data_IF_728026582325
#
_entry.id   IF_728026582325
#
_cell.length_a   1.000
_cell.length_b   1.000
_cell.length_c   1.000
_cell.angle_alpha   90.00
_cell.angle_beta   90.00
_cell.angle_gamma   90.00
#
_symmetry.space_group_name_H-M   'P 1'
#
loop_
_entity.id
_entity.type
_entity.pdbx_description
1 polymer ?
#
# COMPACT_ATOMS: atom_id res chain seq x y z
N UNK A 1 -6.26 -15.37 -50.89
CA UNK A 1 -6.54 -14.24 -50.29
C UNK A 1 -7.33 -14.77 -49.19
N UNK A 2 -5.90 -14.85 -48.02
CA UNK A 2 -6.01 -14.51 -46.48
C UNK A 2 -7.12 -13.54 -45.62
N UNK A 3 -8.11 -13.19 -45.01
CA UNK A 3 -8.42 -12.44 -44.89
C UNK A 3 -7.63 -11.85 -43.84
N UNK A 4 -7.15 -10.49 -43.72
CA UNK A 4 -6.67 -9.54 -43.03
C UNK A 4 -7.48 -9.49 -41.40
N UNK A 5 -7.04 -10.68 -40.39
CA UNK A 5 -7.58 -10.09 -39.20
C UNK A 5 -7.57 -8.89 -38.94
N UNK A 6 -8.24 -8.01 -38.87
CA UNK A 6 -7.82 -6.43 -38.41
C UNK A 6 -8.02 -6.99 -36.75
N UNK A 7 -6.71 -5.96 -36.54
CA UNK A 7 -6.00 -6.42 -35.00
C UNK A 7 -7.41 -5.33 -34.23
N UNK A 8 -8.11 -6.25 -32.96
CA UNK A 8 -8.89 -5.36 -32.67
C UNK A 8 -7.83 -5.06 -31.13
N UNK A 9 -8.10 -3.36 -30.97
CA UNK A 9 -7.36 -2.98 -30.36
C UNK A 9 -7.98 -2.53 -29.19
N UNK A 10 -8.20 -3.81 -27.77
CA UNK A 10 -8.76 -2.71 -26.95
C UNK A 10 -8.18 -1.58 -26.38
N UNK A 11 -8.51 -0.84 -26.05
CA UNK A 11 -8.61 1.05 -25.60
C UNK A 11 -8.86 0.69 -24.27
N UNK A 12 -8.11 1.04 -23.30
CA UNK A 12 -8.64 1.08 -21.56
C UNK A 12 -9.21 2.46 -21.26
N UNK A 13 -10.26 2.91 -20.69
CA UNK A 13 -10.83 4.38 -20.80
C UNK A 13 -10.86 4.44 -19.26
N UNK A 14 -10.10 5.43 -18.69
CA UNK A 14 -10.90 5.95 -17.28
C UNK A 14 -11.85 7.24 -17.09
N UNK A 15 -12.98 7.06 -16.62
CA UNK A 15 -13.60 8.20 -16.43
C UNK A 15 -14.19 8.64 -15.33
N UNK A 16 -13.66 9.91 -15.12
CA UNK A 16 -13.71 10.99 -13.82
C UNK A 16 -14.96 11.91 -13.92
N UNK A 17 -15.93 11.31 -13.65
CA UNK A 17 -17.12 12.57 -14.05
C UNK A 17 -17.34 12.60 -15.69
N UNK A 18 -16.94 13.55 -16.16
CA UNK A 18 -17.72 13.83 -17.88
C UNK A 18 -16.19 13.77 -18.07
N UNK A 19 -14.85 13.88 -17.45
CA UNK A 19 -13.50 13.68 -18.45
C UNK A 19 -13.68 11.97 -18.66
N UNK A 20 -12.84 11.62 -19.77
CA UNK A 20 -12.50 10.67 -20.40
C UNK A 20 -10.96 10.20 -20.64
N UNK A 21 -10.40 9.62 -20.39
CA UNK A 21 -8.75 9.61 -20.70
C UNK A 21 -8.63 8.59 -20.84
N UNK A 22 -7.54 8.21 -22.20
CA UNK A 22 -7.33 7.07 -22.55
C UNK A 22 -6.01 6.61 -21.46
N UNK A 23 -6.25 5.34 -21.11
CA UNK A 23 -4.90 4.71 -19.83
C UNK A 23 -4.36 3.53 -20.62
N UNK A 24 -4.77 3.03 -21.87
CA UNK A 24 -4.00 1.91 -22.67
C UNK A 24 -2.36 2.15 -22.09
N UNK A 25 -1.67 3.56 -22.40
CA UNK A 25 -0.31 3.35 -22.55
C UNK A 25 0.43 3.09 -20.91
N UNK A 26 -0.44 3.40 -19.89
CA UNK A 26 -0.44 3.48 -18.51
C UNK A 26 -0.63 2.18 -18.06
N UNK A 27 -1.43 0.77 -18.89
CA UNK A 27 -1.54 -0.65 -18.36
C UNK A 27 -0.25 -1.16 -18.22
N UNK A 28 0.00 -1.49 -16.97
CA UNK A 28 1.53 -2.43 -16.96
C UNK A 28 1.73 -3.90 -17.58
N UNK A 29 0.16 -4.66 -17.49
CA UNK A 29 0.20 -5.90 -18.08
C UNK A 29 -1.64 -6.07 -18.23
N UNK A 30 -2.44 -6.93 -18.75
CA UNK A 30 -2.93 -7.28 -19.11
C UNK A 30 -3.80 -8.07 -17.91
N UNK A 31 -5.07 -7.71 -17.23
CA UNK A 31 -6.07 -8.14 -16.73
C UNK A 31 -7.09 -9.70 -17.26
N UNK A 32 -7.83 -10.21 -16.49
CA UNK A 32 -8.88 -11.01 -16.73
C UNK A 32 -9.97 -9.99 -16.76
N UNK A 33 -11.02 -10.48 -17.75
CA UNK A 33 -12.26 -9.23 -18.19
C UNK A 33 -12.96 -9.13 -17.27
N UNK A 34 -13.22 -10.14 -16.25
CA UNK A 34 -14.16 -10.05 -15.09
C UNK A 34 -13.07 -8.90 -13.95
N UNK A 35 -11.89 -8.75 -14.45
CA UNK A 35 -11.23 -7.37 -13.46
C UNK A 35 -11.20 -5.94 -13.77
N UNK A 36 -10.79 -4.98 -12.87
CA UNK A 36 -10.52 -3.76 -13.56
C UNK A 36 -9.33 -2.87 -13.23
N UNK A 37 -8.87 -1.94 -13.22
CA UNK A 37 -7.80 -1.10 -12.93
C UNK A 37 -8.55 -0.22 -12.41
N UNK A 38 -8.06 -0.14 -11.34
CA UNK A 38 -8.59 1.37 -10.31
C UNK A 38 -7.07 2.03 -9.75
N UNK A 39 -7.74 3.36 -9.49
CA UNK A 39 -6.49 4.27 -9.15
C UNK A 39 -6.82 4.09 -7.82
N UNK A 40 -5.30 3.95 -6.90
CA UNK A 40 -5.01 3.76 -5.27
C UNK A 40 -5.86 4.33 -4.85
N UNK A 41 -5.81 5.94 -4.60
CA UNK A 41 -6.45 7.08 -4.21
C UNK A 41 -7.99 7.02 -4.27
N UNK A 42 -8.74 6.03 -5.09
CA UNK A 42 -10.02 6.02 -5.48
C UNK A 42 -10.58 4.92 -4.43
N UNK A 43 -9.76 3.90 -3.92
CA UNK A 43 -10.15 2.27 -2.94
C UNK A 43 -9.58 2.41 -1.99
N UNK A 44 -8.93 3.01 -1.64
CA UNK A 44 -8.48 3.27 0.18
C UNK A 44 -8.04 4.95 0.44
N UNK A 45 -8.28 4.87 1.81
CA UNK A 45 -7.63 6.16 2.46
C UNK A 45 -6.64 6.19 2.90
N UNK A 46 -5.63 6.90 2.80
CA UNK A 46 -4.22 6.86 3.31
C UNK A 46 -4.13 8.01 3.91
N UNK A 47 -2.96 7.28 4.96
CA UNK A 47 -2.99 8.38 6.22
C UNK A 47 -1.24 8.36 6.50
N UNK A 48 -0.26 9.08 6.02
CA UNK A 48 1.03 9.41 6.21
C UNK A 48 1.49 9.72 7.84
N UNK A 49 2.53 8.63 7.97
CA UNK A 49 3.12 9.30 9.38
C UNK A 49 3.72 10.52 10.02
N UNK A 50 4.30 10.61 10.39
CA UNK A 50 5.02 11.96 10.87
C UNK A 50 6.18 11.36 12.02
N UNK A 51 7.69 12.05 11.85
CA UNK A 51 8.22 11.76 13.22
C UNK A 51 8.68 13.09 14.07
N UNK A 52 8.81 12.82 15.47
CA UNK A 52 8.98 13.81 16.17
C UNK A 52 10.18 14.37 15.57
N UNK A 53 10.58 15.70 16.15
CA UNK A 53 12.13 16.19 15.59
C UNK A 53 12.93 15.45 16.58
N UNK A 54 14.21 15.05 16.16
CA UNK A 54 15.05 13.71 16.95
C UNK A 54 15.66 14.25 18.19
N UNK A 55 16.41 16.09 17.37
CA UNK A 55 16.92 16.83 18.35
C UNK A 55 16.24 16.81 19.98
N UNK A 56 14.99 17.02 19.66
CA UNK A 56 14.07 17.16 21.01
C UNK A 56 13.80 15.54 21.71
N UNK A 57 14.85 15.68 23.00
CA UNK A 57 14.55 14.60 23.80
C UNK A 57 13.10 14.43 24.77
N UNK A 58 12.32 15.86 24.58
CA UNK A 58 11.12 15.57 24.72
C UNK A 58 10.06 14.78 24.67
N UNK A 59 10.40 14.27 23.37
CA UNK A 59 9.33 13.39 22.95
C UNK A 59 9.94 12.30 22.48
N UNK A 60 10.88 11.83 22.55
CA UNK A 60 11.57 10.11 22.61
C UNK A 60 11.82 9.80 24.37
N UNK A 61 11.74 10.46 25.08
CA UNK A 61 12.17 10.22 26.70
C UNK A 61 10.38 9.73 27.11
N UNK A 62 11.06 8.91 27.90
CA UNK A 62 10.05 8.34 28.88
C UNK A 62 8.78 7.68 27.29
N UNK A 63 9.30 7.29 26.40
CA UNK A 63 8.45 6.91 25.39
C UNK A 63 7.28 5.63 26.19
N UNK A 64 5.90 5.75 26.03
CA UNK A 64 5.10 5.36 26.33
C UNK A 64 4.06 4.48 24.90
N UNK A 65 4.08 5.11 23.93
CA UNK A 65 3.77 5.01 22.41
C UNK A 65 4.71 4.00 21.51
N UNK A 66 4.00 3.00 21.44
CA UNK A 66 4.73 2.40 20.18
C UNK A 66 4.90 3.46 18.82
N UNK A 67 6.48 3.55 18.02
CA UNK A 67 6.37 4.28 16.82
C UNK A 67 7.07 3.64 15.79
N UNK A 68 6.98 3.25 14.85
CA UNK A 68 7.06 2.59 13.71
C UNK A 68 7.95 3.38 12.62
N UNK A 69 9.66 3.04 13.17
CA UNK A 69 10.51 3.28 11.72
C UNK A 69 10.07 2.44 10.73
N UNK A 70 11.06 2.74 9.12
CA UNK A 70 11.36 1.65 8.03
C UNK A 70 12.18 0.53 8.93
N UNK A 71 12.77 0.63 9.64
CA UNK A 71 13.76 -0.42 10.26
C UNK A 71 12.97 -1.06 10.95
N UNK A 72 12.07 -1.09 11.58
CA UNK A 72 10.89 -2.30 12.41
C UNK A 72 9.85 -2.75 11.10
N UNK A 73 9.92 -2.35 9.60
CA UNK A 73 8.72 -3.20 8.92
C UNK A 73 9.36 -4.02 8.25
N UNK A 74 8.51 -5.32 8.63
CA UNK A 74 8.71 -6.77 8.57
C UNK A 74 7.85 -7.13 6.79
N UNK A 75 9.09 -7.56 5.62
CA UNK A 75 8.32 -7.47 4.68
C UNK A 75 7.37 -8.97 4.18
N UNK A 76 6.45 -8.65 3.90
CA UNK A 76 5.12 -10.08 3.98
C UNK A 76 4.81 -10.61 5.09
N UNK A 77 4.56 -9.87 6.28
CA UNK A 77 5.08 -10.14 7.74
C UNK A 77 3.67 -9.21 8.29
N UNK A 78 3.98 -9.30 10.03
CA UNK A 78 3.28 -8.82 10.82
C UNK A 78 4.31 -8.06 12.06
N UNK A 79 4.10 -6.43 12.43
CA UNK A 79 5.12 -6.06 13.21
C UNK A 79 4.81 -6.18 14.32
N UNK A 80 5.65 -7.11 14.90
CA UNK A 80 5.20 -7.84 16.42
C UNK A 80 5.63 -6.69 17.85
N UNK A 81 6.48 -6.08 17.18
CA UNK A 81 7.35 -5.23 18.48
C UNK A 81 8.00 -4.02 17.25
N UNK A 82 8.19 -3.25 18.42
CA UNK A 82 9.01 -1.60 17.36
C UNK A 82 10.33 -1.52 18.63
N UNK A 83 11.15 -0.69 17.82
CA UNK A 83 12.62 -0.25 19.08
C UNK A 83 12.11 1.06 19.45
N UNK A 84 11.68 1.66 19.28
CA UNK A 84 11.06 3.23 19.23
C UNK A 84 9.94 3.52 20.37
N UNK A 85 9.97 4.34 21.15
CA UNK A 85 8.30 4.60 21.42
C UNK A 85 8.83 6.23 21.52
N UNK A 86 7.62 6.82 21.59
CA UNK A 86 7.26 8.18 21.70
C UNK A 86 6.38 8.79 23.00
N UNK A 87 6.72 9.57 23.70
CA UNK A 87 5.90 10.33 24.98
C UNK A 87 4.78 11.00 24.21
N UNK A 88 3.72 11.10 25.64
CA UNK A 88 2.58 11.64 25.79
C UNK A 88 2.70 13.59 24.83
N UNK A 89 3.68 14.04 25.54
CA UNK A 89 4.10 15.27 24.60
C UNK A 89 4.16 14.73 23.68
N UNK A 90 4.55 13.94 22.71
CA UNK A 90 4.46 13.53 21.28
C UNK A 90 3.45 13.59 20.69
N UNK A 91 2.48 12.77 21.52
CA UNK A 91 0.94 12.66 20.65
C UNK A 91 0.43 13.56 20.72
N UNK A 92 0.36 14.12 22.18
CA UNK A 92 -0.81 15.74 22.19
C UNK A 92 0.08 16.71 21.05
N UNK A 93 1.44 17.30 20.92
CA UNK A 93 2.29 18.25 20.03
C UNK A 93 2.06 17.65 18.16
N UNK A 94 2.80 16.60 18.04
CA UNK A 94 3.22 16.23 16.74
C UNK A 94 2.04 15.11 16.19
N UNK A 95 1.30 14.34 17.02
CA UNK A 95 0.83 13.50 16.10
C UNK A 95 -0.45 13.57 16.62
N UNK A 96 -1.38 14.09 17.43
CA UNK A 96 -3.00 14.91 17.26
C UNK A 96 -3.86 13.72 16.90
N UNK A 97 -3.43 12.43 16.86
CA UNK A 97 -4.46 11.77 16.65
C UNK A 97 -4.20 10.35 17.60
N UNK A 98 -4.89 9.60 17.40
CA UNK A 98 -5.13 8.31 17.79
C UNK A 98 -3.87 7.03 17.16
N UNK A 99 -3.41 6.51 17.94
CA UNK A 99 -2.12 5.66 16.81
C UNK A 99 -2.56 4.77 15.98
N UNK A 100 -2.26 4.38 14.84
CA UNK A 100 -2.46 2.96 13.99
C UNK A 100 -3.25 1.92 14.88
N UNK A 101 -4.50 1.67 14.46
CA UNK A 101 -4.48 0.15 15.25
C UNK A 101 -4.15 -0.98 15.19
N UNK A 102 -3.91 -1.77 15.61
CA UNK A 102 -3.26 -3.20 15.26
C UNK A 102 -4.63 -3.81 14.57
N UNK A 103 -3.95 -4.55 13.10
CA UNK A 103 -4.15 -5.25 11.78
C UNK A 103 -4.23 -4.07 10.70
N UNK A 104 -4.13 -3.12 11.27
CA UNK A 104 -3.72 -2.24 10.19
C UNK A 104 -2.81 -2.47 8.99
N UNK A 105 -2.93 -2.07 7.56
CA UNK A 105 -1.92 -2.15 6.79
C UNK A 105 -1.38 -0.89 6.32
N UNK A 106 0.20 -1.66 6.60
CA UNK A 106 1.30 -0.52 6.22
C UNK A 106 2.12 -0.71 4.85
N UNK A 107 2.27 0.41 4.40
CA UNK A 107 3.16 0.41 2.90
C UNK A 107 4.27 1.53 3.17
N UNK A 108 5.56 0.89 3.00
CA UNK A 108 7.01 1.88 2.62
C UNK A 108 7.09 2.76 1.40
N UNK A 109 6.64 4.09 1.55
CA UNK A 109 6.37 4.73 0.13
C UNK A 109 8.17 5.75 -0.56
N UNK A 110 9.04 6.00 0.81
CA UNK A 110 10.25 6.10 0.58
C UNK A 110 11.11 5.45 1.15
N UNK A 111 12.54 5.53 0.21
CA UNK A 111 13.50 4.60 0.73
C UNK A 111 13.26 3.23 0.12
N UNK A 112 12.72 2.60 0.55
CA UNK A 112 12.28 1.00 0.04
C UNK A 112 10.45 1.11 0.05
N UNK A 113 10.05 1.55 -1.55
CA UNK A 113 9.01 1.51 -1.92
C UNK A 113 8.11 0.32 -1.93
N UNK A 114 7.73 0.01 -1.68
CA UNK A 114 6.38 -0.95 -1.66
C UNK A 114 6.54 -2.05 -0.74
N UNK A 115 7.29 -1.77 0.63
CA UNK A 115 7.35 -3.12 1.36
C UNK A 115 5.91 -2.78 2.24
N UNK A 116 5.39 -3.50 2.48
CA UNK A 116 4.19 -4.13 3.39
C UNK A 116 4.18 -4.87 4.36
N UNK A 117 3.66 -4.35 5.31
CA UNK A 117 4.03 -4.97 6.59
C UNK A 117 1.53 -4.51 7.33
N UNK A 118 1.42 -5.81 8.15
CA UNK A 118 0.31 -5.89 9.13
C UNK A 118 0.98 -5.35 10.03
N UNK A 119 0.08 -4.51 10.80
CA UNK A 119 0.59 -4.08 12.41
C UNK A 119 0.00 -4.69 13.16
N UNK A 120 1.12 -5.36 14.64
CA UNK A 120 0.70 -6.52 15.43
C UNK A 120 0.58 -5.80 16.63
N UNK A 121 0.77 -4.49 17.12
CA UNK A 121 0.57 -3.50 18.00
C UNK A 121 0.02 -2.41 17.49
N UNK A 122 -0.90 -1.56 18.50
CA UNK A 122 -1.18 0.01 18.21
C UNK A 122 0.00 0.69 18.30
N UNK A 123 0.31 1.55 17.26
CA UNK A 123 1.10 2.56 16.72
C UNK A 123 1.22 3.75 16.17
N UNK A 124 2.13 4.41 16.20
CA UNK A 124 2.31 5.74 15.63
C UNK A 124 3.68 5.17 14.73
N UNK A 125 3.48 6.17 13.28
CA UNK A 125 4.93 5.95 12.24
C UNK A 125 5.04 6.72 12.04
N UNK A 126 6.24 6.64 11.37
CA UNK A 126 7.18 7.86 10.29
C UNK A 126 6.41 8.07 8.97
N UNK A 127 7.32 9.48 8.55
CA UNK A 127 6.98 10.20 7.49
C UNK A 127 7.41 9.63 6.28
N UNK A 128 7.90 8.33 5.99
CA UNK A 128 8.51 7.53 4.80
C UNK A 128 7.53 6.20 5.30
N UNK A 129 6.18 6.16 6.05
CA UNK A 129 5.24 5.07 6.03
C UNK A 129 3.80 5.71 5.83
N UNK A 130 2.99 4.85 4.99
CA UNK A 130 1.16 5.30 4.94
C UNK A 130 0.43 3.65 5.72
N UNK A 131 -0.14 4.70 6.48
CA UNK A 131 -1.60 3.41 6.46
C UNK A 131 -2.68 3.54 5.64
N UNK A 132 -3.03 2.41 5.42
CA UNK A 132 -3.53 1.87 4.30
C UNK A 132 -4.53 1.57 4.74
N UNK A 133 -6.52 2.28 4.51
CA UNK A 133 -7.62 1.93 4.90
C UNK A 133 -8.51 2.09 3.44
N UNK A 134 -8.84 0.34 2.81
CA UNK A 134 -9.85 0.31 2.26
C UNK A 134 -11.05 0.71 2.35
N UNK A 135 -11.91 1.37 1.55
CA UNK A 135 -13.26 2.11 1.63
C UNK A 135 -14.05 1.49 1.46
N UNK A 136 -14.05 -0.11 1.21
CA UNK A 136 -15.29 -1.23 1.40
C UNK A 136 -14.21 -2.16 1.50
N UNK A 137 -14.26 -2.99 3.08
CA UNK A 137 -13.10 -4.45 3.33
C UNK A 137 -14.95 -5.04 3.89
N UNK A 138 -14.64 -6.67 3.30
CA UNK A 138 -15.13 -7.25 4.14
C UNK A 138 -14.34 -8.34 4.98
N UNK A 139 -14.32 -8.76 6.14
CA UNK A 139 -13.32 -9.60 6.75
C UNK A 139 -11.72 -9.47 6.22
N UNK A 140 -11.39 -8.35 6.12
CA UNK A 140 -10.04 -8.03 5.81
C UNK A 140 -9.83 -8.31 4.52
N UNK A 141 -10.62 -8.64 3.55
CA UNK A 141 -10.47 -9.87 2.42
C UNK A 141 -9.59 -8.65 1.35
N UNK A 142 -9.84 -7.40 1.24
CA UNK A 142 -9.18 -6.65 0.58
C UNK A 142 -8.15 -6.11 0.94
N UNK A 143 -8.12 -5.70 2.49
CA UNK A 143 -6.57 -5.62 2.93
C UNK A 143 -5.74 -6.59 2.79
N UNK A 144 -5.94 -7.78 2.69
CA UNK A 144 -4.84 -9.21 2.62
C UNK A 144 -4.64 -9.36 0.97
N UNK A 145 -5.90 -8.89 -0.26
CA UNK A 145 -4.93 -8.89 -1.35
C UNK A 145 -4.17 -7.32 -1.40
N UNK A 146 -4.39 -6.54 -1.02
CA UNK A 146 -3.49 -5.38 -0.94
C UNK A 146 -2.14 -5.47 -0.18
N UNK A 147 -2.13 -6.36 0.40
CA UNK A 147 -1.08 -6.51 1.25
C UNK A 147 0.40 -7.47 0.45
N UNK A 148 -0.11 -8.29 -0.66
CA UNK A 148 0.58 -9.24 -1.43
C UNK A 148 0.25 -8.69 -2.46
N UNK A 149 -0.31 -8.02 -3.45
CA UNK A 149 0.14 -7.01 -4.41
C UNK A 149 0.43 -6.14 -4.52
N UNK A 150 0.81 -5.34 -3.94
CA UNK A 150 1.51 -3.66 -3.63
C UNK A 150 2.70 -3.81 -3.81
N UNK A 151 3.38 -4.86 -2.99
CA UNK A 151 5.19 -4.35 -3.24
C UNK A 151 4.87 -5.09 -4.93
N UNK A 152 4.66 -5.72 -5.44
CA UNK A 152 4.56 -6.46 -7.20
C UNK A 152 4.08 -4.81 -7.67
N UNK A 153 3.01 -4.21 -7.84
CA UNK A 153 2.57 -3.41 -8.19
C UNK A 153 3.60 -2.14 -7.96
N UNK A 154 4.18 -1.27 -6.63
CA UNK A 154 4.82 -0.48 -6.49
C UNK A 154 6.14 -0.49 -7.27
N UNK A 155 6.54 -1.62 -7.64
CA UNK A 155 7.58 -1.89 -8.16
C UNK A 155 7.59 -1.98 -9.81
N UNK A 156 6.72 -2.29 -10.47
CA UNK A 156 6.33 -2.79 -11.67
C UNK A 156 5.85 -1.34 -12.79
N UNK A 157 5.39 -0.56 -12.03
CA UNK A 157 4.87 0.49 -12.64
C UNK A 157 6.14 1.17 -13.33
N UNK A 158 5.32 1.39 -14.95
CA UNK A 158 6.63 2.24 -15.49
C UNK A 158 6.71 4.17 -15.54
N UNK A 159 7.05 3.95 -13.88
CA UNK A 159 7.56 5.31 -13.74
C UNK A 159 8.97 5.13 -14.01
N UNK A 160 9.24 5.69 -15.05
CA UNK A 160 10.57 5.36 -16.04
C UNK A 160 11.46 6.63 -14.54
N UNK A 161 10.29 7.08 -13.89
CA UNK A 161 11.41 7.77 -12.69
C UNK A 161 11.24 6.68 -11.19
N UNK A 162 10.48 5.18 -11.08
CA UNK A 162 10.51 5.14 -9.86
C UNK A 162 11.57 4.20 -9.69
N UNK A 163 12.36 3.36 -10.69
CA UNK A 163 13.14 2.24 -11.14
C UNK A 163 14.89 2.69 -10.48
N UNK A 164 15.05 3.40 -9.50
CA UNK A 164 16.32 4.07 -9.52
C UNK A 164 15.82 4.78 -7.58
N UNK A 165 14.98 3.86 -6.48
CA UNK A 165 15.02 4.89 -5.32
C UNK A 165 14.41 5.86 -4.86
N UNK A 166 13.94 6.45 -6.21
CA UNK A 166 12.65 7.47 -5.88
C UNK A 166 11.99 7.29 -5.29
N UNK A 167 11.59 8.10 -4.22
CA UNK A 167 10.41 8.47 -3.59
C UNK A 167 8.87 8.35 -4.04
N UNK A 168 8.01 7.90 -3.78
CA UNK A 168 6.80 7.88 -4.60
C UNK A 168 5.96 9.48 -3.11
N UNK A 169 5.39 10.29 -4.42
CA UNK A 169 5.07 11.68 -4.14
C UNK A 169 3.32 11.01 -3.75
N UNK A 170 2.68 12.37 -2.75
CA UNK A 170 0.92 11.61 -2.60
C UNK A 170 0.08 11.65 -4.14
N UNK A 171 0.85 11.95 -5.35
CA UNK A 171 0.09 12.53 -6.09
C UNK A 171 0.58 10.75 -7.17
N UNK A 172 1.66 10.39 -7.19
CA UNK A 172 2.09 8.94 -8.04
C UNK A 172 1.51 8.07 -6.88
N UNK A 173 1.33 7.91 -5.62
CA UNK A 173 0.43 7.07 -4.89
C UNK A 173 -0.78 7.16 -4.93
N UNK A 174 -1.59 8.16 -5.46
CA UNK A 174 -3.45 8.66 -5.10
C UNK A 174 -3.66 7.43 -6.85
N UNK A 175 -2.49 7.94 -8.05
CA UNK A 175 -2.55 7.48 -9.20
C UNK A 175 -1.85 5.75 -9.62
N UNK A 176 -1.42 5.31 -8.83
CA UNK A 176 -0.83 4.01 -8.77
C UNK A 176 -2.68 3.28 -9.33
N UNK A 177 -1.96 2.49 -10.44
CA UNK A 177 -3.15 1.84 -10.53
C UNK A 177 -2.72 0.30 -9.70
N UNK A 178 -3.92 -0.20 -9.26
CA UNK A 178 -4.23 -1.00 -8.86
C UNK A 178 -5.20 -1.86 -9.28
N UNK A 179 -5.07 -3.56 -10.26
CA UNK A 179 -5.57 -4.45 -10.35
C UNK A 179 -6.59 -4.75 -9.57
N UNK A 180 -8.02 -4.85 -9.59
CA UNK A 180 -9.35 -5.26 -8.64
C UNK A 180 -9.91 -6.85 -9.20
N UNK A 181 -9.75 -7.76 -8.42
CA UNK A 181 -10.44 -8.57 -8.82
C UNK A 181 -12.12 -8.66 -8.22
N UNK A 182 -12.82 -9.08 -8.72
CA UNK A 182 -14.28 -9.68 -7.71
C UNK A 182 -13.93 -10.11 -6.41
N UNK A 183 -14.41 -9.68 -5.23
CA UNK A 183 -13.97 -10.36 -3.92
C UNK A 183 -14.16 -11.66 -4.02
N UNK A 184 -14.51 -12.90 -4.20
CA UNK A 184 -14.07 -14.39 -4.24
C UNK A 184 -12.95 -14.42 -4.71
N UNK A 185 -12.40 -13.18 -6.13
CA UNK A 185 -11.06 -13.53 -6.22
C UNK A 185 -10.19 -13.30 -5.69
N UNK A 186 -10.43 -12.41 -4.95
CA UNK A 186 -9.40 -11.47 -3.96
C UNK A 186 -9.11 -12.63 -2.84
N UNK A 187 -10.27 -13.45 -2.17
CA UNK A 187 -10.08 -14.50 -1.05
C UNK A 187 -9.57 -15.52 -2.06
N UNK A 188 -9.63 -16.25 -3.03
CA UNK A 188 -8.78 -17.18 -3.71
C UNK A 188 -7.79 -16.87 -3.58
N UNK A 189 -7.20 -15.77 -4.34
CA UNK A 189 -5.70 -15.41 -4.16
C UNK A 189 -4.67 -15.06 -3.42
N UNK A 190 -5.61 -14.57 -2.28
CA UNK A 190 -5.00 -14.46 -1.01
C UNK A 190 -4.48 -16.07 -0.38
N UNK A 191 -5.80 -16.64 -0.33
CA UNK A 191 -5.61 -18.40 0.04
C UNK A 191 -5.08 -19.17 -0.25
N UNK A 192 -4.30 -18.80 -1.64
CA UNK A 192 -3.15 -19.10 -2.43
C UNK A 192 -2.07 -18.89 -2.49
N UNK A 193 -1.65 -17.98 -2.03
CA UNK A 193 -0.56 -17.24 -1.95
C UNK A 193 -0.19 -17.61 -0.31
N UNK A 194 -0.69 -17.72 0.79
CA UNK A 194 -0.47 -18.09 2.18
C UNK A 194 -0.81 -19.71 2.12
N UNK A 195 -1.23 -20.63 0.92
CA UNK A 195 -0.68 -21.68 0.94
C UNK A 195 0.44 -21.95 0.60
N UNK A 196 1.15 -21.25 -0.23
CA UNK A 196 2.22 -21.43 -1.09
C UNK A 196 3.85 -21.36 0.43
N UNK A 197 3.07 -20.17 0.80
CA UNK A 197 4.03 -19.23 1.62
C UNK A 197 4.60 -20.63 2.39
N UNK A 198 3.09 -21.48 3.37
CA UNK A 198 3.28 -21.98 3.99
C UNK A 198 4.06 -23.15 4.19
N UNK A 199 4.26 -24.01 2.77
CA UNK A 199 4.62 -24.87 2.05
C UNK A 199 6.25 -24.21 2.53
N UNK A 200 6.65 -22.98 1.95
CA UNK A 200 8.14 -22.56 1.81
C UNK A 200 8.56 -22.64 3.41
N UNK A 201 8.02 -22.14 4.36
CA UNK A 201 8.65 -21.80 5.56
C UNK A 201 8.60 -23.27 6.49
N UNK A 202 8.35 -24.15 5.96
CA UNK A 202 7.99 -25.72 6.68
C UNK A 202 9.63 -27.04 5.86
#
# INVERSE_FOLDING_TARGET
>A
MIPLFSKVTITSIEQIGSKVVDITGDIPFEIPPTWMWCRFGTIVKMRIGKTPPRGEQVYWSNGKHNWVSISDMVEGGTIKAVKEKVSDIAVNEIFKCYPTPKGSLLMSFKLTVGRTSILGVDAYHNEAIITIVPYADVNNIFRDYLFYILPTISNSGDSKDAIKGKTLNNKSLNNLLIPLPPLLEQKRIVTKIELVNSKIKG
#
